data_IF_463424668267
#
_entry.id   IF_463424668267
#
_cell.length_a   1.000
_cell.length_b   1.000
_cell.length_c   1.000
_cell.angle_alpha   90.00
_cell.angle_beta   90.00
_cell.angle_gamma   90.00
#
_symmetry.space_group_name_H-M   'P 1'
#
loop_
_entity.id
_entity.type
_entity.pdbx_description
1 polymer ?
#
# COMPACT_ATOMS: atom_id res chain seq x y z
N UNK A 1 26.94 -7.74 -18.92
CA UNK A 1 27.42 -7.81 -17.96
C UNK A 1 27.68 -9.70 -17.89
N UNK A 2 28.78 -10.45 -16.73
CA UNK A 2 28.42 -11.83 -16.97
C UNK A 2 26.98 -11.87 -15.99
N UNK A 3 26.46 -13.29 -16.35
CA UNK A 3 25.11 -13.39 -15.62
C UNK A 3 24.91 -14.64 -14.71
N UNK A 4 24.26 -14.94 -13.76
CA UNK A 4 24.03 -16.21 -12.96
C UNK A 4 22.68 -16.70 -13.05
N UNK A 5 23.10 -18.34 -13.52
CA UNK A 5 21.57 -18.68 -13.41
C UNK A 5 21.55 -19.17 -12.65
N UNK A 6 20.07 -19.31 -12.35
CA UNK A 6 19.45 -18.95 -10.27
C UNK A 6 18.28 -20.12 -10.98
N UNK A 7 17.34 -20.74 -9.98
CA UNK A 7 16.49 -21.52 -9.63
C UNK A 7 15.55 -20.80 -10.09
N UNK A 8 15.19 -19.35 -9.89
CA UNK A 8 14.48 -18.27 -10.48
C UNK A 8 14.65 -17.20 -11.75
N UNK A 9 15.54 -17.75 -12.31
CA UNK A 9 15.89 -17.31 -13.67
C UNK A 9 16.98 -16.46 -13.82
N UNK A 10 17.78 -15.78 -14.22
CA UNK A 10 18.78 -15.51 -15.02
C UNK A 10 18.99 -14.16 -14.24
N UNK A 11 20.49 -13.64 -13.34
CA UNK A 11 20.60 -12.36 -12.52
C UNK A 11 21.40 -11.89 -13.45
N UNK A 12 22.13 -10.67 -13.05
CA UNK A 12 23.32 -10.00 -13.60
C UNK A 12 24.53 -10.50 -12.14
N UNK A 13 25.41 -11.03 -12.37
CA UNK A 13 26.19 -11.58 -11.09
C UNK A 13 27.16 -10.28 -10.06
N UNK A 14 26.98 -9.35 -10.63
CA UNK A 14 27.78 -8.01 -10.19
C UNK A 14 26.45 -7.26 -8.69
N UNK A 15 25.53 -7.31 -9.53
CA UNK A 15 24.35 -6.80 -8.73
C UNK A 15 24.04 -7.43 -7.66
N UNK A 16 24.11 -9.05 -7.93
CA UNK A 16 23.73 -10.32 -6.87
C UNK A 16 25.14 -9.87 -5.75
N UNK A 17 25.99 -10.02 -6.30
CA UNK A 17 27.11 -10.07 -5.22
C UNK A 17 27.05 -8.50 -4.52
N UNK A 18 26.21 -7.64 -4.69
CA UNK A 18 26.27 -6.53 -4.06
C UNK A 18 25.14 -6.68 -3.30
N UNK A 19 24.02 -7.09 -3.77
CA UNK A 19 23.08 -7.39 -2.73
C UNK A 19 22.99 -8.32 -1.26
N UNK A 20 23.69 -9.62 -1.70
CA UNK A 20 24.42 -10.68 -0.71
C UNK A 20 24.95 -9.52 0.45
N UNK A 21 25.96 -8.88 0.10
CA UNK A 21 26.31 -8.24 1.08
C UNK A 21 25.45 -6.92 1.74
N UNK A 22 24.54 -6.29 1.33
CA UNK A 22 23.94 -5.42 1.49
C UNK A 22 22.25 -5.72 1.72
N UNK A 23 21.09 -6.32 1.41
CA UNK A 23 20.45 -6.57 1.49
C UNK A 23 19.42 -7.17 2.10
N UNK A 24 18.99 -6.49 3.40
CA UNK A 24 17.92 -7.61 4.17
C UNK A 24 17.08 -7.91 3.60
N UNK A 25 16.78 -9.56 2.71
CA UNK A 25 16.11 -9.69 2.95
C UNK A 25 14.40 -9.68 4.07
N UNK A 26 14.46 -9.63 5.26
CA UNK A 26 13.44 -9.41 6.57
C UNK A 26 12.34 -8.20 5.96
N UNK A 27 13.38 -7.08 5.41
CA UNK A 27 12.50 -6.08 4.58
C UNK A 27 11.24 -6.59 3.67
N UNK A 28 11.26 -7.63 3.51
CA UNK A 28 9.94 -8.32 2.51
C UNK A 28 9.38 -8.51 3.24
N UNK A 29 9.25 -9.14 4.36
CA UNK A 29 8.44 -9.50 5.93
C UNK A 29 8.19 -8.65 6.23
N UNK A 30 8.78 -7.30 6.45
CA UNK A 30 8.17 -6.18 7.42
C UNK A 30 7.06 -5.33 5.99
N UNK A 31 7.54 -5.76 5.06
CA UNK A 31 6.28 -5.29 4.10
C UNK A 31 5.03 -6.15 3.79
N UNK A 32 5.28 -7.25 3.82
CA UNK A 32 4.24 -8.17 4.78
C UNK A 32 3.14 -7.66 5.59
N UNK A 33 4.02 -7.74 6.58
CA UNK A 33 3.44 -6.92 7.83
C UNK A 33 2.61 -5.80 7.47
N UNK A 34 3.05 -4.45 6.75
CA UNK A 34 2.38 -3.36 6.57
C UNK A 34 0.97 -3.90 5.48
N UNK A 35 1.45 -4.65 4.86
CA UNK A 35 -0.59 -4.86 3.89
C UNK A 35 -0.85 -5.90 4.84
N UNK A 36 -0.87 -6.58 5.63
CA UNK A 36 -1.46 -6.96 6.58
C UNK A 36 -2.13 -6.29 7.61
N UNK A 37 -1.61 -5.37 7.78
CA UNK A 37 -2.48 -3.90 8.50
C UNK A 37 -3.33 -3.32 7.74
N UNK A 38 -2.77 -2.94 6.76
CA UNK A 38 -3.89 -2.14 5.38
C UNK A 38 -5.25 -3.45 5.32
N UNK A 39 -5.06 -5.02 5.03
CA UNK A 39 -5.63 -5.32 4.79
C UNK A 39 -6.77 -6.07 6.20
N UNK A 40 -6.40 -5.92 7.35
CA UNK A 40 -7.13 -6.07 8.52
C UNK A 40 -8.26 -4.67 8.74
N UNK A 41 -7.54 -3.46 8.29
CA UNK A 41 -8.64 -2.30 8.78
C UNK A 41 -9.62 -2.57 7.49
N UNK A 42 -9.07 -3.01 6.11
CA UNK A 42 -10.35 -2.98 4.69
C UNK A 42 -11.41 -4.68 5.79
N UNK A 43 -11.01 -5.15 6.56
CA UNK A 43 -11.96 -6.15 6.79
C UNK A 43 -12.29 -5.97 8.53
N UNK A 44 -12.02 -5.44 9.12
CA UNK A 44 -12.58 -4.48 10.55
C UNK A 44 -14.48 -4.16 10.20
N UNK A 45 -14.98 -4.55 11.21
CA UNK A 45 -15.99 -3.64 10.97
C UNK A 45 -15.95 -2.33 11.73
N UNK A 46 -16.54 -1.02 11.22
CA UNK A 46 -16.00 -0.02 11.49
C UNK A 46 -14.63 0.26 10.55
N UNK A 47 -14.37 -0.34 10.00
CA UNK A 47 -13.17 -0.44 9.19
C UNK A 47 -13.00 0.62 8.01
N UNK A 48 -12.38 1.13 6.81
CA UNK A 48 -12.08 2.11 6.05
C UNK A 48 -13.50 1.89 5.35
N UNK A 49 -14.42 0.66 4.70
CA UNK A 49 -15.13 0.39 4.11
C UNK A 49 -16.60 1.22 4.34
N UNK A 50 -16.53 0.63 5.67
CA UNK A 50 -18.01 1.28 6.49
C UNK A 50 -17.46 3.07 6.54
N UNK A 51 -16.58 3.18 6.94
CA UNK A 51 -15.83 5.04 7.10
C UNK A 51 -16.48 5.59 5.29
N UNK A 52 -16.12 4.97 4.44
CA UNK A 52 -16.34 5.51 2.78
C UNK A 52 -18.02 5.18 2.85
N UNK A 53 -18.53 3.76 3.19
CA UNK A 53 -19.86 3.92 2.84
C UNK A 53 -20.52 5.21 3.92
N UNK A 54 -20.53 5.50 4.85
CA UNK A 54 -20.88 6.59 5.58
C UNK A 54 -20.41 8.06 5.21
N UNK A 55 -19.39 8.23 4.50
CA UNK A 55 -18.79 9.50 3.83
C UNK A 55 -19.80 9.33 2.57
N UNK A 56 -20.27 8.69 2.04
CA UNK A 56 -21.30 8.23 0.75
C UNK A 56 -22.54 9.00 1.28
N UNK A 57 -23.40 8.28 2.44
CA UNK A 57 -24.45 8.33 2.58
C UNK A 57 -24.73 9.66 3.09
N UNK A 58 -23.30 10.17 3.62
CA UNK A 58 -23.55 11.82 3.69
C UNK A 58 -23.74 12.79 2.78
N UNK A 59 -22.99 12.48 1.98
CA UNK A 59 -22.63 13.54 1.01
C UNK A 59 -23.72 12.81 -0.01
N UNK A 60 -24.32 11.84 -0.28
CA UNK A 60 -25.62 11.65 -1.23
C UNK A 60 -26.93 12.79 -0.13
N UNK A 61 -26.66 12.50 1.23
CA UNK A 61 -27.91 13.32 1.72
C UNK A 61 -27.16 14.89 0.91
N UNK A 62 -26.13 15.52 1.50
CA UNK A 62 -26.13 16.82 1.17
C UNK A 62 -26.22 17.18 -0.41
N UNK A 63 -25.49 16.44 -1.27
CA UNK A 63 -25.12 16.88 -2.17
C UNK A 63 -25.96 16.61 -3.44
N UNK A 64 -26.71 15.09 -3.42
CA UNK A 64 -27.63 14.55 -4.12
C UNK A 64 -29.37 14.95 -3.99
N UNK A 65 -29.44 15.38 -2.08
CA UNK A 65 -30.58 15.83 -1.94
C UNK A 65 -31.44 14.42 -1.57
N UNK A 66 -30.74 13.49 -0.93
CA UNK A 66 -31.65 12.09 -0.84
C UNK A 66 -31.56 12.18 1.01
N UNK A 67 -32.67 11.45 0.69
CA UNK A 67 -33.04 10.82 2.43
C UNK A 67 -31.85 10.97 3.52
N UNK A 68 -32.50 11.23 4.89
CA UNK A 68 -30.88 10.64 5.57
C UNK A 68 -31.04 9.53 5.85
N UNK A 69 -29.49 9.44 5.72
CA UNK A 69 -29.02 7.93 6.07
C UNK A 69 -28.36 7.19 6.94
N UNK A 70 -27.82 8.23 7.92
CA UNK A 70 -26.76 7.85 9.13
C UNK A 70 -27.36 9.56 10.18
N UNK A 71 -27.43 8.74 10.76
CA UNK A 71 -27.91 10.22 12.56
C UNK A 71 -26.53 10.75 12.36
N UNK A 72 -27.38 12.05 12.72
CA UNK A 72 -26.55 13.42 12.71
C UNK A 72 -25.74 14.00 14.15
N UNK A 73 -25.69 12.66 14.87
CA UNK A 73 -25.03 12.74 16.16
C UNK A 73 -23.35 12.66 15.91
N UNK A 74 -23.27 12.35 14.93
CA UNK A 74 -21.98 11.77 14.56
C UNK A 74 -20.76 13.04 14.12
N UNK A 75 -19.65 12.49 13.27
CA UNK A 75 -19.00 13.56 12.77
C UNK A 75 -19.00 14.32 11.68
N UNK A 76 -18.92 15.11 11.34
CA UNK A 76 -19.87 16.15 10.14
C UNK A 76 -19.10 15.79 8.51
N UNK A 77 -19.87 15.78 7.88
CA UNK A 77 -18.97 15.95 6.57
C UNK A 77 -17.85 15.85 6.07
N UNK A 78 -17.14 17.02 6.41
CA UNK A 78 -16.30 17.38 6.23
C UNK A 78 -14.97 16.42 7.33
N UNK A 79 -15.42 16.19 8.62
CA UNK A 79 -14.35 15.81 9.51
C UNK A 79 -13.96 14.12 9.34
N UNK A 80 -15.55 13.46 8.57
CA UNK A 80 -15.34 12.24 7.83
C UNK A 80 -14.21 12.11 6.59
N UNK A 81 -14.71 13.17 5.74
CA UNK A 81 -13.89 13.06 4.75
C UNK A 81 -12.37 12.90 5.07
N UNK A 82 -11.65 14.32 5.81
CA UNK A 82 -10.59 14.45 6.82
C UNK A 82 -9.88 13.41 6.94
N UNK A 83 -11.05 12.88 7.76
CA UNK A 83 -10.33 11.30 8.12
C UNK A 83 -9.89 10.07 8.04
N UNK A 84 -10.73 10.01 6.53
CA UNK A 84 -10.79 9.49 5.72
C UNK A 84 -9.51 9.45 4.46
N UNK A 85 -9.90 10.47 3.89
CA UNK A 85 -8.46 11.50 3.00
C UNK A 85 -6.90 11.01 4.41
N UNK A 86 -6.81 11.26 5.25
CA UNK A 86 -5.57 11.26 5.83
C UNK A 86 -5.17 9.65 6.11
N UNK A 87 -6.16 8.95 6.49
CA UNK A 87 -5.65 7.49 6.69
C UNK A 87 -5.31 6.65 5.32
N UNK A 88 -5.70 7.12 4.10
CA UNK A 88 -5.54 6.96 2.76
C UNK A 88 -3.68 7.43 2.08
N UNK A 89 -3.90 8.45 2.61
CA UNK A 89 -2.21 9.59 2.39
C UNK A 89 -1.32 8.46 3.35
N UNK A 90 -1.77 8.21 4.43
CA UNK A 90 -0.92 7.29 5.58
C UNK A 90 -0.63 6.02 4.93
N UNK A 91 -1.49 5.04 3.94
CA UNK A 91 -1.64 4.20 3.19
C UNK A 91 -0.29 4.38 2.23
N UNK A 92 -1.00 5.50 1.34
CA UNK A 92 0.25 5.64 0.08
C UNK A 92 1.36 5.77 0.71
N UNK A 93 1.76 6.37 1.68
CA UNK A 93 3.14 6.68 2.17
C UNK A 93 3.75 5.26 2.38
N UNK A 94 3.36 4.31 3.30
CA UNK A 94 3.81 3.04 3.77
C UNK A 94 4.14 2.17 2.11
N UNK A 95 2.89 2.57 1.62
CA UNK A 95 3.43 1.84 0.08
C UNK A 95 4.09 2.19 -1.14
N UNK A 96 4.21 3.32 -0.50
CA UNK A 96 5.61 4.14 -1.59
C UNK A 96 6.65 4.04 -0.50
N UNK A 97 6.92 3.47 0.96
CA UNK A 97 8.19 3.30 1.57
C UNK A 97 8.48 1.62 0.83
N UNK A 98 7.64 0.98 1.12
CA UNK A 98 7.79 -0.58 0.39
C UNK A 98 7.90 -0.75 -0.93
N UNK A 99 7.85 -0.27 -2.03
CA UNK A 99 8.31 -0.07 -3.48
C UNK A 99 9.81 0.42 -3.19
N UNK A 100 10.18 1.24 -2.31
CA UNK A 100 11.28 2.04 -2.67
C UNK A 100 12.04 0.98 -1.70
N UNK A 101 11.90 -0.10 -1.17
CA UNK A 101 13.02 -0.71 -0.35
C UNK A 101 12.98 -1.98 -0.72
N UNK A 102 12.05 -2.49 -2.02
CA UNK A 102 11.90 -3.48 -2.76
C UNK A 102 12.29 -3.10 -4.31
N UNK A 103 12.84 -1.89 -4.95
CA UNK A 103 13.93 -1.27 -6.22
C UNK A 103 14.80 -1.73 -6.32
N UNK A 104 15.66 -2.30 -4.78
CA UNK A 104 16.92 -2.59 -5.09
C UNK A 104 16.94 -4.15 -5.73
N UNK A 105 16.50 -5.01 -5.50
CA UNK A 105 15.99 -6.24 -6.20
C UNK A 105 15.98 -6.27 -7.97
N UNK A 106 14.93 -4.75 -8.40
CA UNK A 106 15.45 -5.22 -9.90
C UNK A 106 16.68 -4.75 -10.47
N UNK A 107 18.14 -4.30 -9.80
CA UNK A 107 18.94 -4.35 -10.06
C UNK A 107 19.83 -5.81 -10.23
N UNK A 108 18.87 -6.83 -10.05
CA UNK A 108 19.08 -8.00 -10.44
C UNK A 108 19.12 -8.03 -11.64
N UNK A 109 18.02 -7.52 -12.92
CA UNK A 109 17.96 -7.85 -14.08
C UNK A 109 18.97 -8.35 -14.83
N UNK A 110 19.24 -9.10 -15.52
CA UNK A 110 20.12 -9.78 -16.23
C UNK A 110 20.92 -8.48 -17.54
N UNK A 111 21.72 -8.47 -17.76
CA UNK A 111 22.14 -7.81 -19.01
C UNK A 111 21.03 -8.20 -20.66
N UNK A 112 20.48 -7.18 -21.10
CA UNK A 112 20.07 -7.44 -22.28
C UNK A 112 21.01 -8.42 -23.20
N UNK A 113 21.08 -9.60 -23.44
CA UNK A 113 21.40 -9.75 -24.72
C UNK A 113 21.07 -9.41 -26.23
N UNK A 114 21.90 -8.64 -26.65
CA UNK A 114 21.96 -8.27 -27.39
C UNK A 114 22.14 -9.18 -29.23
#
# INVERSE_FOLDING_TARGET
MPDTDTPYGRVDTVALQALQESFDTTTILRVVDQLDAIRSRCRDPAGIRDDLLRLHGMAHTVINGASLSYATTGPTLVEQAESVIEELDDWILLLKRAVQSLRQLETLRPGDEG
#
